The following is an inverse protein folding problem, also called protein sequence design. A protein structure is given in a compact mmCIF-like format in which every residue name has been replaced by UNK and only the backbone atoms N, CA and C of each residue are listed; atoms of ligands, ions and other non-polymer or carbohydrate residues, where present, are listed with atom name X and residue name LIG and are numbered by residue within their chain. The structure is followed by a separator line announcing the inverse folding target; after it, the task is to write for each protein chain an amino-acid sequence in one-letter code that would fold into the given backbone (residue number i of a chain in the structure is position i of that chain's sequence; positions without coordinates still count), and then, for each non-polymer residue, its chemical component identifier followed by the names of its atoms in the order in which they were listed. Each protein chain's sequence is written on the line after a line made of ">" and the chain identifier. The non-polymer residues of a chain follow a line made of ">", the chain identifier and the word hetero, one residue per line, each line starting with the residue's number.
data_IF_342071875332
#
_entry.id   IF_342071875332
#
_cell.length_a   1.000
_cell.length_b   1.000
_cell.length_c   1.000
_cell.angle_alpha   90.00
_cell.angle_beta   90.00
_cell.angle_gamma   90.00
#
_symmetry.space_group_name_H-M   'P 1'
#
loop_
_entity.id
_entity.type
_entity.pdbx_description
1 polymer ?
#
# COMPACT_ATOMS: atom_id res chain seq x y z
N UNK A 1 -14.07 8.19 2.69
CA UNK A 1 -14.23 6.87 3.59
C UNK A 1 -12.57 7.06 3.76
N UNK A 2 -11.84 7.14 2.58
CA UNK A 2 -10.41 7.51 1.76
C UNK A 2 -9.26 8.16 3.75
N UNK A 3 -10.61 8.92 4.18
CA UNK A 3 -10.10 9.49 5.09
C UNK A 3 -8.89 9.32 6.58
N UNK A 4 -9.33 7.77 6.67
CA UNK A 4 -8.62 7.00 7.67
C UNK A 4 -7.24 6.91 7.34
N UNK A 5 -7.34 5.86 6.22
CA UNK A 5 -6.18 5.89 5.64
C UNK A 5 -5.24 7.42 5.26
N UNK A 6 -6.03 8.79 4.84
CA UNK A 6 -4.71 9.51 4.52
C UNK A 6 -4.54 9.88 5.89
N UNK A 7 -5.64 10.29 6.51
CA UNK A 7 -5.05 11.10 8.16
C UNK A 7 -4.16 9.63 8.69
N UNK A 8 -3.73 8.78 8.56
CA UNK A 8 -3.10 7.88 8.72
C UNK A 8 -1.53 7.84 8.11
N UNK A 9 -1.53 8.00 6.47
CA UNK A 9 -0.27 8.44 6.25
C UNK A 9 0.14 9.94 6.36
N UNK A 10 -0.81 10.80 6.49
CA UNK A 10 -0.27 11.96 6.87
C UNK A 10 0.51 12.10 8.64
N UNK A 11 -0.37 11.28 9.00
CA UNK A 11 -0.37 11.54 10.34
C UNK A 11 1.62 10.84 10.27
N UNK A 12 1.67 9.90 9.47
CA UNK A 12 3.21 9.26 10.05
C UNK A 12 4.05 9.91 9.00
N UNK A 13 3.94 10.75 7.88
CA UNK A 13 4.44 11.72 7.26
C UNK A 13 4.67 12.81 8.04
N UNK A 14 3.99 13.50 8.70
CA UNK A 14 4.13 14.53 10.32
C UNK A 14 5.05 14.04 11.41
N UNK A 15 4.89 12.71 11.62
CA UNK A 15 5.46 12.63 12.74
C UNK A 15 7.28 12.36 11.73
N UNK A 16 7.55 11.76 10.38
CA UNK A 16 8.86 11.94 9.68
C UNK A 16 9.23 13.32 9.47
N UNK A 17 8.07 14.42 8.97
CA UNK A 17 8.62 15.35 8.79
C UNK A 17 9.18 16.67 9.55
N UNK A 18 9.47 16.73 10.96
CA UNK A 18 9.93 16.91 11.81
C UNK A 18 11.75 17.22 11.73
N UNK A 19 11.95 16.17 11.60
CA UNK A 19 13.34 16.02 11.00
C UNK A 19 13.93 15.55 9.42
N UNK A 20 15.50 15.70 9.01
CA UNK A 20 15.59 15.68 7.75
C UNK A 20 15.82 14.01 8.06
N UNK A 21 14.88 13.30 8.04
CA UNK A 21 14.61 12.00 8.09
C UNK A 21 14.21 11.29 7.14
N UNK A 22 14.79 11.07 5.91
CA UNK A 22 14.34 9.98 5.22
C UNK A 22 15.65 9.22 5.16
N UNK A 23 15.73 8.00 6.50
CA UNK A 23 16.76 7.29 6.69
C UNK A 23 16.82 5.99 5.70
N UNK A 24 16.03 5.70 4.58
CA UNK A 24 15.89 4.76 4.08
C UNK A 24 15.81 3.70 4.79
N UNK A 25 15.69 3.52 6.07
CA UNK A 25 15.58 2.35 6.79
C UNK A 25 14.47 1.60 6.78
N UNK A 26 14.54 0.39 6.80
CA UNK A 26 13.78 -0.97 6.57
C UNK A 26 12.60 -1.06 7.72
N UNK A 27 12.66 -0.41 8.68
CA UNK A 27 11.43 0.12 9.60
C UNK A 27 10.60 1.24 9.66
N UNK A 28 10.95 2.06 8.22
CA UNK A 28 10.06 3.26 7.75
C UNK A 28 8.55 2.49 7.53
N UNK A 29 7.28 2.89 8.29
CA UNK A 29 6.02 2.60 7.74
C UNK A 29 5.79 3.16 6.19
N UNK A 30 6.34 4.09 5.87
CA UNK A 30 6.55 4.45 4.53
C UNK A 30 6.84 3.42 3.53
N UNK A 31 7.82 2.84 3.63
CA UNK A 31 8.82 2.12 2.76
C UNK A 31 8.27 0.72 2.78
N UNK A 32 7.25 0.48 4.02
CA UNK A 32 7.00 -0.62 4.42
C UNK A 32 5.32 -0.42 3.66
N UNK A 33 5.05 0.50 3.16
CA UNK A 33 3.77 0.70 2.70
C UNK A 33 3.82 0.72 1.14
N UNK A 34 4.98 1.33 0.90
CA UNK A 34 5.61 1.22 -0.60
C UNK A 34 5.74 -0.13 -0.71
N UNK A 35 6.51 -0.49 0.01
CA UNK A 35 6.99 -2.58 -0.55
C UNK A 35 5.60 -3.37 -0.74
N UNK A 36 4.96 -3.40 0.22
CA UNK A 36 3.53 -3.78 0.26
C UNK A 36 2.80 -3.70 -1.41
N UNK A 37 2.95 -2.49 -1.53
CA UNK A 37 1.93 -1.73 -2.34
C UNK A 37 2.63 -3.04 -4.07
N UNK A 38 4.21 -2.27 -3.67
CA UNK A 38 4.87 -3.39 -5.16
C UNK A 38 4.56 -4.39 -5.10
N UNK A 39 4.57 -5.04 -4.09
CA UNK A 39 4.66 -7.08 -3.85
C UNK A 39 3.29 -7.49 -4.80
N UNK A 40 2.07 -6.14 -4.50
CA UNK A 40 1.00 -6.50 -4.72
C UNK A 40 0.95 -6.62 -6.72
N UNK A 41 1.64 -5.41 -7.09
CA UNK A 41 1.39 -4.87 -8.31
C UNK A 41 2.84 -5.75 -9.23
N UNK A 42 3.56 -6.41 -8.87
CA UNK A 42 4.74 -7.70 -9.58
C UNK A 42 4.06 -8.74 -8.81
N UNK A 43 2.90 -9.41 -8.36
CA UNK A 43 2.54 -10.62 -7.69
C UNK A 43 2.24 -11.48 -8.89
N UNK A 44 2.25 -11.09 -9.93
CA UNK A 44 1.94 -11.56 -11.28
C UNK A 44 3.30 -11.41 -12.60
N UNK A 45 4.14 -10.81 -12.14
CA UNK A 45 5.44 -10.84 -12.62
C UNK A 45 5.47 -8.81 -13.64
N UNK A 46 3.57 -7.85 -13.80
CA UNK A 46 3.28 -7.19 -14.52
C UNK A 46 2.98 -6.04 -14.04
N UNK A 47 4.18 -5.12 -13.31
CA UNK A 47 3.41 -4.21 -12.69
C UNK A 47 2.63 -3.09 -13.47
N UNK A 48 1.95 -2.87 -13.84
CA UNK A 48 1.35 -2.27 -15.35
C UNK A 48 1.37 -0.60 -15.04
N UNK A 49 1.38 0.22 -16.48
CA UNK A 49 1.80 1.81 -16.20
C UNK A 49 0.50 2.34 -15.54
N UNK A 50 -0.58 2.17 -15.75
CA UNK A 50 -2.08 2.30 -14.89
C UNK A 50 -1.82 2.25 -13.37
N UNK A 51 -1.42 1.33 -13.00
CA UNK A 51 -1.21 0.66 -11.71
C UNK A 51 0.01 1.34 -10.75
N UNK A 52 0.81 1.67 -12.03
CA UNK A 52 2.08 2.33 -11.15
C UNK A 52 1.60 3.68 -11.04
N UNK A 53 1.02 4.51 -11.74
CA UNK A 53 0.99 5.91 -11.90
C UNK A 53 -0.20 5.98 -10.79
N UNK A 54 -1.18 5.27 -10.43
CA UNK A 54 -2.06 5.05 -9.53
C UNK A 54 -1.59 4.93 -7.84
N UNK A 55 -0.41 4.26 -7.96
CA UNK A 55 0.47 3.91 -6.60
C UNK A 55 1.44 5.13 -6.57
N UNK A 56 1.89 5.86 -7.28
CA UNK A 56 3.14 6.89 -7.00
C UNK A 56 1.88 7.99 -6.84
N UNK A 57 0.77 8.30 -7.18
CA UNK A 57 -0.29 9.29 -6.99
C UNK A 57 -0.86 9.32 -5.65
N UNK A 58 -1.24 8.48 -5.50
CA UNK A 58 -2.10 7.90 -3.70
C UNK A 58 -0.74 8.32 -2.42
N UNK A 59 0.72 7.41 -3.08
CA UNK A 59 1.98 7.33 -2.04
C UNK A 59 2.32 9.35 -2.25
N UNK A 60 2.51 10.63 -3.40
CA UNK A 60 2.65 11.47 -3.51
C UNK A 60 1.24 12.06 -2.45
N UNK A 61 -0.09 12.10 -2.76
CA UNK A 61 -1.01 12.97 -2.16
C UNK A 61 -1.17 12.70 -0.56
N UNK A 62 -0.99 11.43 -0.05
CA UNK A 62 -1.43 10.59 1.16
C UNK A 62 0.22 10.98 1.98
N UNK A 63 1.33 11.17 2.02
CA UNK A 63 2.66 11.15 2.62
C UNK A 63 3.23 12.78 1.97
N UNK A 64 2.25 13.42 1.28
CA UNK A 64 2.57 14.91 1.14
C UNK A 64 4.42 15.01 0.65
N UNK A 65 4.48 13.98 -0.18
CA UNK A 65 6.06 13.77 -1.07
C UNK A 65 6.30 14.95 -1.93
N UNK A 66 6.90 15.53 -2.01
CA UNK A 66 7.61 15.98 -3.73
C UNK A 66 7.83 14.84 -4.59
N UNK A 67 7.52 15.04 -5.99
CA UNK A 67 8.34 14.13 -6.94
C UNK A 67 9.51 13.48 -6.76
N UNK A 68 10.36 14.16 -6.22
CA UNK A 68 11.58 13.76 -6.00
C UNK A 68 11.62 12.64 -4.75
N UNK A 69 11.11 13.03 -3.76
CA UNK A 69 10.63 12.24 -2.51
C UNK A 69 9.40 11.10 -2.69
N UNK A 70 8.60 10.96 -3.71
CA UNK A 70 7.76 9.83 -4.28
C UNK A 70 8.77 9.34 -4.81
N UNK A 71 9.56 9.71 -5.74
CA UNK A 71 10.40 8.39 -6.50
C UNK A 71 11.41 7.96 -5.63
N UNK A 72 12.14 8.24 -5.00
CA UNK A 72 12.87 7.72 -3.69
C UNK A 72 11.98 6.72 -2.58
N UNK A 73 10.90 7.03 -1.73
CA UNK A 73 10.12 6.00 -0.92
C UNK A 73 9.77 4.63 -1.58
N UNK A 74 9.17 5.32 -2.99
CA UNK A 74 9.08 4.18 -4.56
C UNK A 74 10.29 3.20 -4.81
N UNK A 75 11.31 4.09 -5.05
CA UNK A 75 12.37 3.13 -5.25
C UNK A 75 12.77 2.57 -4.23
N UNK A 76 12.70 3.00 -2.86
CA UNK A 76 13.53 2.31 -1.91
C UNK A 76 12.38 1.32 -1.78
N UNK A 77 10.93 1.16 -1.84
CA UNK A 77 10.03 0.37 -1.77
C UNK A 77 10.18 -0.84 -2.41
N UNK A 78 10.71 -0.63 -3.82
CA UNK A 78 11.18 -1.62 -4.66
C UNK A 78 12.41 -2.32 -4.29
N UNK A 79 13.53 -1.81 -4.11
CA UNK A 79 14.56 -2.49 -3.58
C UNK A 79 14.07 -3.62 -2.14
N UNK A 80 13.56 -2.66 -1.08
CA UNK A 80 12.84 -3.75 -0.11
C UNK A 80 12.53 -5.24 -0.80
N UNK A 81 11.19 -4.75 -2.01
CA UNK A 81 11.02 -5.86 -2.16
C UNK A 81 12.01 -7.08 -2.62
N UNK A 82 12.87 -6.63 -3.32
CA UNK A 82 13.61 -7.52 -4.14
C UNK A 82 14.88 -8.48 -3.27
N UNK A 83 14.81 -8.15 -1.98
CA UNK A 83 14.84 -8.74 -0.62
C UNK A 83 14.48 -9.74 0.01
N UNK A 84 14.30 -11.27 -0.91
CA UNK A 84 13.14 -12.23 -0.53
C UNK A 84 12.48 -12.12 0.31
N UNK A 85 11.28 -12.36 0.75
CA UNK A 85 10.33 -12.99 1.97
C UNK A 85 10.00 -11.21 3.45
N UNK A 86 9.73 -10.24 2.59
CA UNK A 86 9.52 -9.26 3.75
C UNK A 86 8.27 -9.09 4.09
N UNK A 87 7.06 -9.68 3.21
CA UNK A 87 5.53 -9.43 3.44
C UNK A 87 5.29 -9.50 4.85
N UNK A 88 6.23 -10.50 6.14
CA UNK A 88 5.70 -10.38 7.34
C UNK A 88 6.86 -9.43 7.74
N UNK A 89 7.93 -8.94 7.26
CA UNK A 89 8.66 -7.59 8.08
C UNK A 89 7.54 -6.24 7.84
N UNK A 90 7.25 -6.48 6.51
CA UNK A 90 6.56 -5.08 6.61
C UNK A 90 5.36 -5.03 7.11
N UNK A 91 4.57 -5.84 6.89
CA UNK A 91 2.96 -5.90 8.01
C UNK A 91 3.51 -5.82 9.46
N UNK A 92 4.67 -6.39 9.80
CA UNK A 92 4.94 -5.73 11.73
C UNK A 92 4.76 -4.67 11.68
N UNK A 93 5.64 -3.92 10.96
CA UNK A 93 6.14 -2.26 11.18
C UNK A 93 4.73 -1.53 10.98
N UNK A 94 3.89 -1.84 9.89
CA UNK A 94 2.59 -1.56 9.64
C UNK A 94 1.66 -1.91 10.98
N UNK A 95 1.91 -2.44 11.92
CA UNK A 95 1.07 -3.20 12.73
C UNK A 95 1.23 -2.32 13.93
N UNK A 96 2.50 -2.40 13.65
CA UNK A 96 3.02 -1.00 15.16
C UNK A 96 2.40 0.12 14.91
N UNK A 97 2.28 0.62 13.58
CA UNK A 97 2.20 1.74 13.39
C UNK A 97 0.68 2.04 13.48
N UNK A 98 -0.41 1.17 13.06
CA UNK A 98 -2.03 1.02 12.05
C UNK A 98 -2.65 0.53 13.42
N UNK A 99 -3.83 1.31 13.80
CA UNK A 99 -4.80 0.67 14.60
C UNK A 99 -5.55 -0.12 13.41
N UNK A 100 -6.83 -0.38 14.02
CA UNK A 100 -7.97 -1.55 13.12
C UNK A 100 -8.52 -1.22 12.26
N UNK A 101 -8.46 0.29 12.23
CA UNK A 101 -9.27 0.76 11.01
C UNK A 101 -8.56 1.32 10.17
N UNK A 102 -7.71 1.78 10.43
CA UNK A 102 -6.31 2.09 9.24
C UNK A 102 -5.61 0.96 8.11
N UNK A 103 -5.46 -0.42 9.05
CA UNK A 103 -5.38 -1.77 8.56
C UNK A 103 -6.46 -1.84 7.93
N UNK A 104 -7.77 -1.69 7.59
CA UNK A 104 -8.68 -1.90 6.80
C UNK A 104 -8.45 -0.86 5.56
N UNK A 105 -8.42 0.75 6.03
CA UNK A 105 -8.28 1.56 5.07
C UNK A 105 -7.08 1.03 4.21
N UNK A 106 -5.87 0.57 4.53
CA UNK A 106 -4.65 -0.09 3.47
C UNK A 106 -4.91 -0.83 2.91
N UNK A 107 -6.00 -1.91 3.40
CA UNK A 107 -6.31 -2.95 2.31
C UNK A 107 -7.08 -2.64 1.30
N UNK A 108 -8.22 -1.74 1.14
CA UNK A 108 -8.76 -0.74 0.56
C UNK A 108 -7.80 -0.36 -0.60
N UNK A 109 -6.79 0.40 -0.12
CA UNK A 109 -6.00 1.07 -1.17
C UNK A 109 -5.11 0.10 -2.03
N UNK A 110 -4.82 -0.84 -1.68
CA UNK A 110 -3.70 -2.10 -2.33
C UNK A 110 -5.31 -2.60 -3.24
N UNK A 111 -6.28 -2.58 -3.11
CA UNK A 111 -7.33 -2.70 -4.09
C UNK A 111 -7.53 -1.77 -5.22
N UNK A 112 -7.46 -0.58 -5.05
CA UNK A 112 -7.60 0.15 -5.43
C UNK A 112 -6.93 0.85 -6.78
N UNK A 113 -5.52 0.12 -6.18
CA UNK A 113 -4.17 0.33 -7.04
C UNK A 113 -4.09 -0.99 -7.79
N UNK A 114 -4.89 -2.46 -7.51
CA UNK A 114 -4.74 -3.27 -8.70
C UNK A 114 -5.62 -3.04 -9.40
N UNK A 115 -6.94 -2.55 -9.14
CA UNK A 115 -8.09 -1.95 -9.63
C UNK A 115 -7.98 -1.06 -10.98
N UNK A 116 -6.61 -0.52 -10.99
CA UNK A 116 -6.79 0.71 -11.46
C UNK A 116 -6.77 0.65 -13.18
N UNK A 117 -6.09 -0.28 -13.67
CA UNK A 117 -6.06 -0.84 -15.37
C UNK A 117 -7.42 -1.57 -15.46
N UNK A 118 -8.24 -2.14 -14.84
CA UNK A 118 -9.46 -2.09 -14.58
C UNK A 118 -10.26 -3.63 -14.50
N UNK A 119 -8.53 -4.59 -14.17
CA UNK A 119 -8.49 -6.26 -13.91
C UNK A 119 -8.45 -6.78 -12.70
N UNK A 120 -8.39 -7.71 -11.99
CA UNK A 120 -7.50 -8.14 -10.70
C UNK A 120 -7.09 -9.45 -10.94
N UNK A 121 -5.77 -9.79 -11.15
CA UNK A 121 -5.44 -11.13 -11.63
C UNK A 121 -5.15 -12.17 -10.23
N UNK A 122 -5.45 -12.81 -10.25
CA UNK A 122 -5.36 -14.40 -9.58
C UNK A 122 -4.32 -14.58 -8.30
N UNK A 123 -3.19 -14.05 -8.84
CA UNK A 123 -1.84 -13.52 -8.27
C UNK A 123 -1.84 -12.27 -7.08
N UNK A 124 -2.61 -11.15 -7.78
CA UNK A 124 -2.80 -9.87 -6.71
C UNK A 124 -3.77 -10.16 -5.54
N UNK A 125 -4.98 -10.74 -5.81
CA UNK A 125 -5.66 -11.53 -5.29
C UNK A 125 -5.41 -12.16 -3.90
N UNK A 126 -4.46 -12.98 -4.46
CA UNK A 126 -4.04 -13.60 -3.38
C UNK A 126 -2.87 -13.09 -2.33
N UNK A 127 -1.94 -12.21 -3.34
CA UNK A 127 -1.50 -11.80 -2.60
C UNK A 127 -1.74 -10.31 -1.58
N UNK A 128 -2.84 -9.79 -2.02
CA UNK A 128 -3.79 -8.65 -1.19
C UNK A 128 -4.35 -9.27 0.22
N UNK A 129 -5.19 -11.01 -0.26
CA UNK A 129 -5.42 -11.88 1.16
C UNK A 129 -4.08 -12.35 1.67
N UNK A 130 -2.84 -12.14 1.64
CA UNK A 130 -2.41 -12.31 2.56
C UNK A 130 -1.67 -11.77 3.29
N UNK A 131 -1.83 -10.59 2.83
CA UNK A 131 -1.19 -9.00 3.56
C UNK A 131 -2.60 -8.77 4.21
N UNK A 132 -3.68 -9.09 4.11
CA UNK A 132 -4.86 -8.50 5.26
C UNK A 132 -4.81 -9.96 6.04
N UNK A 133 -4.29 -10.86 6.10
CA UNK A 133 -4.20 -12.15 6.96
C UNK A 133 -2.83 -11.84 7.79
N UNK A 134 -1.80 -10.55 7.63
CA UNK A 134 -0.60 -10.78 7.99
C UNK A 134 -1.23 -9.48 9.17
N UNK A 135 -1.80 -8.53 8.52
CA UNK A 135 -2.65 -6.87 9.34
C UNK A 135 -3.60 -7.31 9.95
N UNK A 136 -4.12 -8.75 10.09
CA UNK A 136 -5.33 -9.11 11.16
C UNK A 136 -6.59 -8.33 10.83
N UNK A 137 -6.50 -7.87 9.59
CA UNK A 137 -7.84 -7.82 8.83
C UNK A 137 -8.88 -9.29 8.63
N UNK A 138 -10.20 -8.72 9.27
CA UNK A 138 -10.80 -10.03 8.99
C UNK A 138 -11.33 -9.78 7.40
N UNK A 139 -11.75 -11.43 7.06
CA UNK A 139 -12.58 -11.57 6.40
C UNK A 139 -13.76 -10.68 5.68
N UNK A 140 -14.21 -10.64 6.54
CA UNK A 140 -15.64 -9.75 6.17
C UNK A 140 -15.31 -8.30 5.80
N UNK A 141 -14.15 -7.70 6.17
CA UNK A 141 -13.61 -6.10 6.01
C UNK A 141 -12.96 -6.50 4.91
N UNK A 142 -12.19 -7.20 4.56
CA UNK A 142 -11.44 -7.49 3.32
C UNK A 142 -12.28 -7.42 2.26
N UNK A 143 -13.68 -8.13 2.30
CA UNK A 143 -14.61 -9.10 1.24
C UNK A 143 -15.27 -7.08 1.08
N UNK A 144 -15.73 -6.68 2.05
CA UNK A 144 -16.27 -5.45 1.50
C UNK A 144 -15.58 -4.05 1.09
N UNK A 145 -13.88 -3.94 1.16
CA UNK A 145 -12.96 -3.57 0.60
C UNK A 145 -13.13 -3.53 -0.88
N UNK A 146 -12.98 -5.48 -1.29
CA UNK A 146 -12.50 -5.29 -2.71
C UNK A 146 -13.52 -4.95 -3.61
N UNK A 147 -15.40 -5.36 -2.95
CA UNK A 147 -16.43 -4.45 -3.57
C UNK A 147 -16.66 -3.09 -3.71
N UNK A 148 -16.02 -2.45 -2.82
CA UNK A 148 -16.14 -0.84 -3.33
C UNK A 148 -15.41 -0.53 -3.61
N UNK A 149 -13.89 -0.80 -3.77
CA UNK A 149 -13.05 -0.58 -5.19
C UNK A 149 -13.47 -1.36 -5.97
N UNK A 150 -13.91 -2.52 -6.47
CA UNK A 150 -14.66 -2.69 -7.80
C UNK A 150 -15.46 -1.58 -8.25
N UNK A 151 -16.41 -0.96 -7.02
CA UNK A 151 -17.76 -0.32 -7.66
C UNK A 151 -17.20 1.03 -7.71
N UNK A 152 -16.10 1.48 -7.20
CA UNK A 152 -15.84 2.77 -7.74
C UNK A 152 -14.59 2.73 -8.76
N UNK A 153 -13.79 1.50 -9.42
CA UNK A 153 -13.06 1.45 -10.88
C UNK A 153 -14.09 1.30 -11.93
N UNK A 154 -15.51 1.04 -11.44
CA UNK A 154 -16.46 0.23 -12.57
C UNK A 154 -15.81 -0.71 -13.50
N UNK A 155 -15.03 -1.47 -12.37
CA UNK A 155 -14.79 -3.18 -13.23
C UNK A 155 -15.41 -3.95 -12.50
N UNK A 156 -16.20 -4.69 -13.22
CA UNK A 156 -16.72 -6.18 -13.01
C UNK A 156 -16.16 -7.23 -12.22
N UNK A 157 -16.11 -7.44 -11.70
CA UNK A 157 -15.17 -8.67 -10.88
C UNK A 157 -15.21 -10.02 -11.20
#
# INVERSE_FOLDING_TARGET
>A
MFEIFREFIRSIGADGAAGDGFDGAENDPRIAAAALLFHVGEADGTFSKAELATAMALLAEEFGLDESETARVFEAGREADQDAVDLFRFTNVLLQHLDEERRIGFIEVLWEVTYADGEVHELEDNTIWRIAELLGVSTRDRMLMKREAAERSGAEG
#
